data_IF_109061153516
#
_entry.id   IF_109061153516
#
_cell.length_a   1.000
_cell.length_b   1.000
_cell.length_c   1.000
_cell.angle_alpha   90.00
_cell.angle_beta   90.00
_cell.angle_gamma   90.00
#
_symmetry.space_group_name_H-M   'P 1'
#
loop_
_entity.id
_entity.type
_entity.pdbx_description
1 polymer ?
#
# COMPACT_ATOMS: atom_id res chain seq x y z
N UNK A 1 15.03 -30.18 -12.35
CA UNK A 1 14.09 -29.44 -11.80
C UNK A 1 14.79 -27.88 -12.25
N UNK A 2 14.16 -27.11 -12.66
CA UNK A 2 14.83 -25.62 -12.87
C UNK A 2 14.21 -24.74 -11.10
N UNK A 3 15.53 -24.47 -10.76
CA UNK A 3 15.22 -23.76 -9.55
C UNK A 3 14.64 -22.30 -9.51
N UNK A 4 13.27 -22.21 -9.73
CA UNK A 4 12.56 -21.06 -9.94
C UNK A 4 13.07 -20.35 -8.27
N UNK A 5 14.65 -19.36 -8.51
CA UNK A 5 15.28 -18.08 -7.59
C UNK A 5 13.73 -17.09 -7.95
N UNK A 6 13.78 -16.38 -6.58
CA UNK A 6 12.55 -15.31 -6.00
C UNK A 6 14.24 -14.40 -6.26
N UNK A 7 13.86 -13.78 -7.38
CA UNK A 7 14.76 -12.21 -7.46
C UNK A 7 14.03 -10.91 -6.66
N UNK A 8 14.90 -11.12 -5.33
CA UNK A 8 13.75 -9.65 -4.78
C UNK A 8 14.72 -8.25 -4.91
N UNK A 9 15.39 -8.41 -5.55
CA UNK A 9 16.75 -7.07 -6.11
C UNK A 9 15.16 -6.46 -7.23
N UNK A 10 15.32 -7.60 -7.99
CA UNK A 10 14.08 -7.07 -9.37
C UNK A 10 12.73 -5.87 -8.97
N UNK A 11 12.24 -7.01 -7.66
CA UNK A 11 10.69 -6.19 -7.42
C UNK A 11 11.29 -5.01 -6.51
N UNK A 12 12.62 -4.85 -5.74
CA UNK A 12 12.77 -3.62 -4.79
C UNK A 12 12.71 -2.72 -6.46
N UNK A 13 13.89 -2.75 -7.38
CA UNK A 13 13.64 -1.51 -8.04
C UNK A 13 12.24 -1.52 -9.10
N UNK A 14 11.37 -2.41 -8.92
CA UNK A 14 9.62 -2.39 -9.70
C UNK A 14 9.35 -1.42 -8.90
N UNK A 15 9.16 -1.77 -7.19
CA UNK A 15 8.43 -1.13 -6.16
C UNK A 15 8.93 0.57 -6.51
N UNK A 16 10.08 1.22 -6.43
CA UNK A 16 10.74 2.40 -6.83
C UNK A 16 9.61 3.00 -7.89
N UNK A 17 9.91 1.98 -8.77
CA UNK A 17 9.11 3.00 -10.27
C UNK A 17 7.58 3.14 -9.57
N UNK A 18 6.92 1.49 -9.03
CA UNK A 18 5.53 2.00 -8.73
C UNK A 18 5.54 3.44 -7.88
N UNK A 19 6.37 3.59 -6.95
CA UNK A 19 6.10 4.78 -6.43
C UNK A 19 6.34 6.55 -7.29
N UNK A 20 7.97 6.22 -8.29
CA UNK A 20 7.73 7.15 -8.94
C UNK A 20 6.49 7.22 -10.20
N UNK A 21 5.48 6.74 -10.39
CA UNK A 21 4.70 6.82 -11.36
C UNK A 21 3.25 6.78 -10.35
N UNK A 22 3.27 6.94 -9.17
CA UNK A 22 2.17 7.10 -8.39
C UNK A 22 1.42 6.15 -8.28
N UNK A 23 2.23 4.67 -8.51
CA UNK A 23 1.00 3.71 -8.66
C UNK A 23 1.06 3.24 -7.03
N UNK A 24 0.19 3.59 -6.09
CA UNK A 24 0.44 2.99 -4.88
C UNK A 24 -0.31 1.73 -4.88
N UNK A 25 -1.06 1.33 -5.44
CA UNK A 25 -1.66 0.21 -5.36
C UNK A 25 -1.32 -1.16 -5.97
N UNK A 26 -0.16 -0.76 -7.14
CA UNK A 26 1.10 -1.93 -7.05
C UNK A 26 1.52 -2.39 -6.22
N UNK A 27 2.47 -0.73 -5.68
CA UNK A 27 3.49 -0.92 -5.04
C UNK A 27 3.03 -1.51 -3.58
N UNK A 28 1.69 -1.56 -3.17
CA UNK A 28 1.10 -2.05 -1.95
C UNK A 28 0.88 -3.75 -2.39
N UNK A 29 0.70 -3.78 -3.63
CA UNK A 29 0.38 -5.61 -3.99
C UNK A 29 1.56 -6.28 -3.74
N UNK A 30 2.60 -5.67 -3.88
CA UNK A 30 3.91 -6.16 -4.25
C UNK A 30 4.71 -6.50 -2.60
N UNK A 31 4.52 -4.96 -1.67
CA UNK A 31 5.31 -5.02 -0.63
C UNK A 31 4.84 -5.74 0.47
N UNK A 32 3.49 -6.08 0.32
CA UNK A 32 2.18 -6.86 1.17
C UNK A 32 2.74 -8.45 0.63
N UNK A 33 2.90 -8.82 -0.54
CA UNK A 33 3.18 -10.39 -1.00
C UNK A 33 4.64 -10.62 -0.43
N UNK A 34 5.94 -9.50 -0.70
CA UNK A 34 6.75 -9.84 -0.21
C UNK A 34 7.40 -9.66 1.92
N UNK A 35 5.96 -8.94 2.34
CA UNK A 35 6.02 -8.97 3.48
C UNK A 35 5.23 -10.22 3.94
N UNK A 36 4.63 -11.15 3.06
CA UNK A 36 4.19 -12.12 3.91
C UNK A 36 5.20 -13.00 4.47
N UNK A 37 4.50 -14.16 5.56
CA UNK A 37 5.44 -14.73 6.51
C UNK A 37 6.08 -15.95 5.56
N UNK A 38 5.41 -16.39 4.26
CA UNK A 38 6.02 -17.20 3.70
C UNK A 38 7.44 -17.12 2.78
N UNK A 39 6.88 -15.72 2.35
CA UNK A 39 8.75 -14.89 1.87
C UNK A 39 9.32 -14.08 2.98
N UNK A 40 9.13 -13.70 3.79
CA UNK A 40 9.55 -13.32 4.80
C UNK A 40 11.23 -13.74 5.66
N UNK A 41 10.45 -15.21 5.67
CA UNK A 41 11.28 -16.41 6.68
C UNK A 41 12.49 -16.76 5.39
N UNK A 42 12.21 -16.80 4.21
CA UNK A 42 13.22 -16.85 3.17
C UNK A 42 15.09 -16.02 3.55
N UNK A 43 14.89 -16.63 4.98
CA UNK A 43 16.60 -15.95 5.41
C UNK A 43 17.81 -16.23 4.28
N UNK A 44 17.80 -16.94 3.71
CA UNK A 44 19.20 -17.67 2.75
C UNK A 44 19.12 -16.38 1.64
N UNK A 45 18.14 -15.78 1.42
CA UNK A 45 17.39 -14.92 0.06
C UNK A 45 17.77 -13.65 0.48
N UNK A 46 17.36 -12.64 1.95
CA UNK A 46 17.16 -11.59 2.66
C UNK A 46 18.39 -11.22 3.12
N UNK A 47 18.96 -12.38 2.87
CA UNK A 47 20.86 -12.19 3.91
C UNK A 47 21.04 -11.72 2.31
N UNK A 48 21.43 -12.22 1.18
CA UNK A 48 22.17 -11.94 0.56
C UNK A 48 21.61 -10.50 -0.70
N UNK A 49 20.80 -9.97 -0.08
CA UNK A 49 19.80 -8.98 -0.87
C UNK A 49 20.92 -7.83 -0.45
N UNK A 50 21.67 -6.98 -1.36
CA UNK A 50 22.42 -5.69 -1.07
C UNK A 50 21.54 -4.44 -0.36
N UNK A 51 22.55 -4.26 1.11
CA UNK A 51 22.01 -3.19 1.81
C UNK A 51 21.45 -1.95 1.44
N UNK A 52 21.59 -1.61 0.17
CA UNK A 52 21.40 -0.67 -0.82
C UNK A 52 19.46 -1.02 -0.90
N UNK A 53 19.34 -2.22 -1.29
CA UNK A 53 17.61 -2.67 -1.65
C UNK A 53 16.78 -3.08 -0.87
N UNK A 54 17.68 -3.38 0.32
CA UNK A 54 17.09 -3.62 1.82
C UNK A 54 16.47 -2.64 2.77
N UNK A 55 17.84 -1.52 2.70
CA UNK A 55 17.07 -0.22 2.77
C UNK A 55 15.72 0.68 1.88
N UNK A 56 15.36 0.04 0.67
CA UNK A 56 15.11 0.95 -0.14
C UNK A 56 13.41 -0.04 -0.10
N UNK A 57 13.32 -1.75 0.33
CA UNK A 57 12.17 -1.82 0.77
C UNK A 57 11.75 -1.50 2.04
N UNK A 58 12.63 -1.45 3.07
CA UNK A 58 12.14 -0.97 4.63
C UNK A 58 11.88 0.51 4.30
N UNK A 59 12.48 1.55 3.98
CA UNK A 59 11.99 2.76 3.46
C UNK A 59 10.37 2.81 2.79
N UNK A 60 10.06 1.81 1.72
CA UNK A 60 9.26 1.44 1.03
C UNK A 60 7.76 1.14 2.42
N UNK A 61 8.14 0.48 2.99
CA UNK A 61 7.31 -0.63 4.04
C UNK A 61 6.83 0.79 4.85
N UNK A 62 8.10 1.69 5.15
CA UNK A 62 7.31 2.67 6.23
C UNK A 62 6.19 3.64 5.86
N UNK A 63 5.74 3.53 4.77
CA UNK A 63 4.95 4.14 4.33
C UNK A 63 3.45 3.00 3.94
N UNK A 64 3.42 2.21 4.46
CA UNK A 64 2.21 1.34 4.22
C UNK A 64 2.08 0.81 6.09
N UNK A 65 2.35 1.87 6.78
CA UNK A 65 2.28 1.31 8.50
C UNK A 65 0.94 1.88 8.62
N UNK A 66 0.17 0.86 9.06
CA UNK A 66 -1.06 1.15 9.44
C UNK A 66 -1.75 2.49 10.72
N UNK A 67 -0.65 2.48 11.50
CA UNK A 67 -0.62 3.04 12.60
C UNK A 67 -1.18 4.36 12.14
N UNK A 68 -2.31 5.12 13.02
CA UNK A 68 -3.33 6.23 12.66
C UNK A 68 -4.00 6.10 11.47
N UNK A 69 -4.34 4.76 11.18
CA UNK A 69 -5.50 5.12 10.02
C UNK A 69 -4.64 5.09 8.14
N UNK A 70 -3.18 4.60 8.59
CA UNK A 70 -2.51 4.91 7.44
C UNK A 70 -2.23 6.39 7.19
N UNK A 71 -1.81 6.96 8.54
CA UNK A 71 -1.21 8.70 8.10
C UNK A 71 0.02 8.85 7.24
N UNK A 72 0.99 8.08 7.04
CA UNK A 72 2.26 7.85 6.36
C UNK A 72 1.54 8.15 4.96
N UNK A 73 0.93 6.82 4.07
CA UNK A 73 0.15 6.73 2.91
C UNK A 73 -0.70 7.73 2.89
N UNK A 74 -2.04 8.31 3.62
CA UNK A 74 -2.24 9.45 3.30
C UNK A 74 -1.81 10.93 3.10
N UNK A 75 -0.68 10.98 3.88
CA UNK A 75 0.10 12.19 3.31
C UNK A 75 0.96 12.19 2.13
N UNK A 76 1.75 11.31 2.00
CA UNK A 76 1.84 10.57 0.72
C UNK A 76 1.13 11.19 -0.43
N UNK A 77 0.00 10.26 -0.18
CA UNK A 77 -1.36 10.02 -1.25
C UNK A 77 -1.99 11.68 -1.52
N UNK A 78 -1.66 12.58 -0.70
CA UNK A 78 -2.46 13.90 -0.35
C UNK A 78 -1.42 14.69 -1.37
N UNK A 79 -0.15 14.77 -1.28
CA UNK A 79 1.14 15.00 -1.76
C UNK A 79 1.09 15.01 -3.37
N UNK A 80 0.86 13.43 -3.61
CA UNK A 80 0.78 13.45 -5.41
C UNK A 80 -0.29 13.55 -5.82
N UNK A 81 -2.02 13.51 -5.22
CA UNK A 81 -2.64 13.71 -5.58
C UNK A 81 -2.56 15.18 -6.71
N UNK A 82 -1.79 16.12 -6.57
CA UNK A 82 -2.02 17.30 -6.86
C UNK A 82 -1.37 17.39 -8.23
N UNK A 83 -1.47 16.06 -8.97
CA UNK A 83 -0.49 16.58 -9.99
C UNK A 83 -0.66 15.12 -10.48
N UNK A 84 -1.86 14.37 -11.31
CA UNK A 84 -2.44 13.59 -11.95
C UNK A 84 -1.44 12.81 -13.17
N UNK A 85 -1.21 11.52 -13.18
CA UNK A 85 -2.07 10.55 -12.65
C UNK A 85 -1.99 10.50 -11.61
N UNK A 86 -2.33 9.62 -10.45
CA UNK A 86 -2.54 9.01 -9.38
C UNK A 86 -3.14 8.15 -9.13
N UNK A 87 -3.06 6.24 -8.96
CA UNK A 87 -3.19 5.18 -8.61
C UNK A 87 -3.51 4.86 -7.20
N UNK A 88 -4.50 5.32 -6.38
CA UNK A 88 -4.42 5.02 -5.20
C UNK A 88 -4.27 3.53 -4.57
N UNK A 89 -4.52 3.31 -3.21
CA UNK A 89 -4.31 1.79 -2.64
C UNK A 89 -5.77 1.38 -2.35
N UNK A 90 -6.34 0.93 -3.58
CA UNK A 90 -7.76 0.68 -3.67
C UNK A 90 -8.53 -0.08 -1.74
N UNK A 91 -7.38 -0.86 -1.59
CA UNK A 91 -7.88 -1.99 -0.41
C UNK A 91 -8.42 -0.59 0.70
N UNK A 92 -7.59 0.31 0.90
CA UNK A 92 -7.80 1.59 1.57
C UNK A 92 -9.09 2.48 1.66
N UNK A 93 -9.27 2.90 0.16
CA UNK A 93 -10.35 3.17 -0.38
C UNK A 93 -11.79 2.70 -0.03
N UNK A 94 -11.32 1.14 -0.51
CA UNK A 94 -12.53 0.33 0.02
C UNK A 94 -12.91 0.86 1.50
N UNK A 95 -12.33 0.62 2.51
CA UNK A 95 -11.88 0.41 3.61
C UNK A 95 -12.90 1.42 4.01
N UNK A 96 -12.34 2.81 3.55
CA UNK A 96 -12.96 4.05 3.65
C UNK A 96 -14.28 4.49 3.81
N UNK A 97 -14.81 3.77 2.66
CA UNK A 97 -16.31 3.36 1.35
C UNK A 97 -16.95 2.70 2.86
N UNK A 98 -16.56 1.49 3.28
CA UNK A 98 -17.14 1.07 3.79
C UNK A 98 -17.40 1.34 5.23
N UNK A 99 -16.26 2.07 6.01
CA UNK A 99 -16.93 2.85 7.45
C UNK A 99 -18.13 3.77 6.72
N UNK A 100 -17.97 4.56 5.97
CA UNK A 100 -18.54 5.72 5.47
C UNK A 100 -20.26 4.96 5.68
N UNK A 101 -20.17 3.96 5.12
CA UNK A 101 -21.43 3.39 4.83
C UNK A 101 -22.37 2.89 6.15
N UNK A 102 -21.20 1.70 6.91
CA UNK A 102 -22.02 0.70 8.18
C UNK A 102 -22.03 2.03 9.59
N UNK A 103 -20.90 2.74 9.19
CA UNK A 103 -21.08 4.05 10.73
C UNK A 103 -21.91 4.85 10.23
N UNK A 104 -22.61 5.21 9.21
CA UNK A 104 -23.80 6.30 9.72
C UNK A 104 -25.21 6.19 8.42
N UNK A 105 -26.70 5.74 9.55
CA UNK A 105 -27.40 5.99 9.14
C UNK A 105 -28.02 6.53 8.09
N UNK A 106 -28.32 6.09 7.01
CA UNK A 106 -29.41 6.53 5.61
C UNK A 106 -29.83 7.15 5.72
N UNK A 107 -30.89 7.04 7.25
CA UNK A 107 -32.22 8.06 7.25
C UNK A 107 -32.13 8.15 9.06
N UNK A 108 -32.23 9.76 8.75
CA UNK A 108 -32.52 9.98 10.72
C UNK A 108 -33.90 10.54 10.49
N UNK A 109 -34.76 10.34 11.21
CA UNK A 109 -36.01 11.07 11.65
C UNK A 109 -36.65 10.73 9.97
N UNK A 110 -36.48 9.55 9.35
CA UNK A 110 -37.49 9.51 7.73
C UNK A 110 -36.74 11.10 6.92
N UNK A 111 -35.56 11.21 7.50
CA UNK A 111 -35.13 12.33 6.02
C UNK A 111 -33.67 11.57 5.53
N UNK A 112 -33.43 11.56 4.62
CA UNK A 112 -31.99 10.52 4.40
C UNK A 112 -30.82 11.62 4.87
N UNK A 113 -29.88 10.86 4.87
CA UNK A 113 -28.98 11.52 5.85
C UNK A 113 -27.62 12.38 4.99
N UNK A 114 -27.52 13.56 4.65
CA UNK A 114 -26.70 14.24 3.22
C UNK A 114 -25.17 13.85 4.04
N UNK A 115 -24.89 14.13 5.24
CA UNK A 115 -23.54 13.56 6.20
C UNK A 115 -22.71 12.15 5.56
N UNK A 116 -23.63 11.26 5.05
CA UNK A 116 -23.06 9.92 4.24
C UNK A 116 -22.91 10.62 2.35
N UNK A 117 -22.70 11.46 1.98
CA UNK A 117 -22.86 11.68 0.80
C UNK A 117 -21.59 12.92 0.42
N UNK A 118 -20.59 12.73 1.31
CA UNK A 118 -19.94 13.96 1.19
C UNK A 118 -18.36 13.37 1.43
#
# INVERSE_FOLDING_TARGET
MKSYKINIVCFCVFLEYCKDFKNFNSMFAILSGLNTGTVSRLHNTWEKLPSKYQKMFDDLLYFLDPTRNMSKYRNLLNNASSTPPVIPIFPIVKKDLTFIELGNDTRVDGWSTLRRCG
#
